data_IF_661656381947
#
_entry.id   IF_661656381947
#
_cell.length_a   1.000
_cell.length_b   1.000
_cell.length_c   1.000
_cell.angle_alpha   90.00
_cell.angle_beta   90.00
_cell.angle_gamma   90.00
#
_symmetry.space_group_name_H-M   'P 1'
#
loop_
_entity.id
_entity.type
_entity.pdbx_description
1 polymer ?
#
# COMPACT_ATOMS: atom_id res chain seq x y z
N UNK A 1 -1.75 -20.51 19.77
CA UNK A 1 -2.59 -19.62 19.57
C UNK A 1 -2.18 -18.99 18.11
N UNK A 2 -3.23 -18.85 17.54
CA UNK A 2 -2.82 -18.42 16.03
C UNK A 2 -3.23 -16.63 15.91
N UNK A 3 -2.47 -16.07 15.66
CA UNK A 3 -2.47 -14.39 15.64
C UNK A 3 -2.74 -14.02 14.84
N UNK A 4 -4.31 -13.80 14.84
CA UNK A 4 -5.11 -13.05 13.28
C UNK A 4 -4.62 -12.11 12.73
N UNK A 5 -4.27 -11.74 11.58
CA UNK A 5 -4.09 -10.65 10.83
C UNK A 5 -5.19 -9.69 10.72
N UNK A 6 -5.24 -8.59 10.65
CA UNK A 6 -6.62 -7.70 10.82
C UNK A 6 -5.53 -6.65 9.40
N UNK A 7 -6.88 -6.11 9.20
CA UNK A 7 -6.75 -4.50 7.96
C UNK A 7 -5.25 -3.86 8.48
N UNK A 8 -5.71 -3.66 9.92
CA UNK A 8 -4.41 -2.41 10.44
C UNK A 8 -2.72 -2.95 10.35
N UNK A 9 -3.11 -4.33 10.22
CA UNK A 9 -1.85 -4.86 10.15
C UNK A 9 -1.14 -4.53 8.72
N UNK A 10 -1.90 -4.91 8.03
CA UNK A 10 -1.98 -4.37 6.53
C UNK A 10 -1.70 -2.98 6.23
N UNK A 11 -2.61 -2.68 6.56
CA UNK A 11 -2.63 -0.65 6.57
C UNK A 11 -1.08 -0.37 6.89
N UNK A 12 -0.35 -0.91 7.90
CA UNK A 12 0.90 -0.33 8.68
C UNK A 12 1.64 -0.96 7.82
N UNK A 13 1.92 -2.15 7.26
CA UNK A 13 2.70 -2.71 6.42
C UNK A 13 2.93 -1.50 4.81
N UNK A 14 0.96 -1.23 4.37
CA UNK A 14 1.38 -0.43 3.08
C UNK A 14 1.95 0.72 3.79
N UNK A 15 1.98 1.79 4.82
CA UNK A 15 2.82 3.05 5.68
C UNK A 15 3.53 2.78 5.57
N UNK A 16 4.62 1.59 5.98
CA UNK A 16 5.99 1.76 6.19
C UNK A 16 6.32 1.39 4.52
N UNK A 17 5.66 0.46 3.78
CA UNK A 17 6.40 0.78 2.49
C UNK A 17 6.45 2.11 2.00
N UNK A 18 5.62 3.02 1.79
CA UNK A 18 5.26 4.09 1.54
C UNK A 18 6.76 5.02 2.08
N UNK A 19 6.92 5.00 2.85
CA UNK A 19 7.94 5.50 3.74
C UNK A 19 9.35 5.12 3.18
N UNK A 20 9.51 3.91 3.23
CA UNK A 20 10.46 3.07 2.63
C UNK A 20 11.26 3.70 0.82
N UNK A 21 9.94 3.95 0.30
CA UNK A 21 10.23 4.62 -1.16
C UNK A 21 10.16 6.27 -1.41
N UNK A 22 10.00 6.86 0.22
CA UNK A 22 9.61 8.08 -0.03
C UNK A 22 8.71 8.44 -0.68
N UNK A 23 7.74 7.69 -0.68
CA UNK A 23 6.24 8.71 -1.20
C UNK A 23 5.19 8.80 -0.05
N UNK A 24 4.29 9.67 -0.62
CA UNK A 24 3.07 9.95 0.10
C UNK A 24 2.52 8.40 1.43
N UNK A 25 2.00 8.76 2.34
CA UNK A 25 1.28 7.84 3.37
C UNK A 25 -0.19 7.85 3.34
N UNK A 26 -0.37 9.23 2.33
CA UNK A 26 -2.22 9.08 2.34
C UNK A 26 -1.99 9.38 0.87
N UNK A 27 -3.39 8.54 0.62
CA UNK A 27 -3.80 8.34 -0.94
C UNK A 27 -4.22 9.31 -1.25
N UNK A 28 -4.77 10.50 -1.18
CA UNK A 28 -5.49 11.63 -1.62
C UNK A 28 -5.07 12.88 -0.44
N UNK A 29 -4.77 13.78 -1.54
CA UNK A 29 -4.65 15.07 -0.44
C UNK A 29 -6.19 16.49 -0.70
N UNK A 30 -6.66 16.77 0.12
CA UNK A 30 -7.63 17.89 0.08
C UNK A 30 -6.76 19.11 0.15
N UNK A 31 -7.25 19.91 -1.22
CA UNK A 31 -6.79 21.42 -1.48
C UNK A 31 -7.61 22.23 -1.26
N UNK A 32 -6.49 23.49 -0.93
CA UNK A 32 -7.37 24.71 -0.42
C UNK A 32 -8.73 25.17 -0.93
N UNK A 33 -9.08 24.46 -2.17
CA UNK A 33 -10.60 24.73 -3.11
C UNK A 33 -11.33 23.94 -2.55
N UNK A 34 -10.79 22.83 -1.54
CA UNK A 34 -11.61 21.78 -0.88
C UNK A 34 -12.06 20.50 -1.75
N UNK A 35 -11.21 20.58 -2.82
CA UNK A 35 -11.08 19.50 -3.79
C UNK A 35 -10.20 18.50 -3.55
N UNK A 36 -10.58 17.03 -3.95
CA UNK A 36 -9.50 15.82 -3.40
C UNK A 36 -8.66 15.52 -4.43
N UNK A 37 -7.67 15.35 -4.51
CA UNK A 37 -6.62 15.12 -5.61
C UNK A 37 -5.83 13.66 -5.21
N UNK A 38 -5.72 12.94 -6.00
CA UNK A 38 -5.15 11.65 -5.47
C UNK A 38 -3.33 11.81 -5.24
N UNK A 39 -2.71 11.12 -4.83
CA UNK A 39 -1.32 11.00 -4.80
C UNK A 39 -0.61 9.99 -5.95
N UNK A 40 -0.33 10.53 -6.89
CA UNK A 40 0.13 9.03 -7.41
C UNK A 40 1.54 8.99 -6.84
N UNK A 41 2.33 7.48 -7.45
CA UNK A 41 3.28 6.82 -6.63
C UNK A 41 2.44 6.19 -5.45
N UNK A 42 1.77 6.85 -4.88
CA UNK A 42 1.68 5.79 -3.50
C UNK A 42 0.90 4.35 -3.37
N UNK A 43 1.72 3.79 -2.20
CA UNK A 43 1.18 2.22 -2.36
C UNK A 43 -0.60 2.34 -1.34
N UNK A 44 -1.55 1.68 -1.98
CA UNK A 44 -2.16 2.07 -1.59
C UNK A 44 -3.22 0.39 -0.78
N UNK A 45 -3.87 0.02 0.07
CA UNK A 45 -4.18 -0.94 0.54
C UNK A 45 -5.88 -0.90 -0.28
N UNK A 46 -6.26 -1.79 -1.22
CA UNK A 46 -7.65 -2.21 -1.84
C UNK A 46 -7.77 -2.82 -1.20
N UNK A 47 -9.26 -2.92 -1.17
CA UNK A 47 -10.26 -4.01 -0.20
C UNK A 47 -11.70 -4.26 -0.85
N UNK A 48 -12.27 -5.39 -1.75
CA UNK A 48 -13.39 -5.56 -1.80
C UNK A 48 -13.34 -7.40 -2.07
N UNK A 49 -14.83 -7.45 -1.73
CA UNK A 49 -15.12 -8.67 -1.33
C UNK A 49 -14.50 -9.68 -0.04
N UNK A 50 -14.41 -8.79 0.93
CA UNK A 50 -13.20 -9.51 2.03
C UNK A 50 -12.02 -9.70 1.48
N UNK A 51 -11.39 -9.56 0.03
CA UNK A 51 -9.61 -10.11 0.39
C UNK A 51 -9.41 -8.47 -0.04
N UNK A 52 -7.91 -8.91 -0.06
CA UNK A 52 -7.42 -7.43 0.43
C UNK A 52 -6.03 -7.49 -1.06
N UNK A 53 -5.55 -6.66 -1.29
CA UNK A 53 -4.72 -6.28 -2.83
C UNK A 53 -3.68 -5.05 -2.26
N UNK A 54 -2.37 -5.14 -2.67
CA UNK A 54 -1.34 -4.39 -2.94
C UNK A 54 -1.58 -3.58 -3.80
N UNK A 55 -1.93 -2.19 -4.22
CA UNK A 55 -2.10 -1.42 -5.59
C UNK A 55 -1.55 -0.12 -5.08
N UNK A 56 -1.12 -0.18 -6.44
CA UNK A 56 -0.08 1.53 -6.32
C UNK A 56 -1.32 2.83 -7.50
N UNK A 57 -1.32 3.79 -6.90
CA UNK A 57 -2.04 5.42 -7.97
C UNK A 57 -0.98 5.74 -8.52
N UNK A 58 -1.78 5.71 -9.87
CA UNK A 58 -0.63 5.70 -11.38
C UNK A 58 -0.79 7.06 -11.88
N UNK A 59 -1.78 7.88 -11.37
CA UNK A 59 -2.27 8.98 -12.17
C UNK A 59 -3.25 10.09 -11.17
N UNK A 60 -3.21 11.65 -11.55
CA UNK A 60 -3.81 12.54 -10.93
C UNK A 60 -5.73 12.42 -10.83
N UNK A 61 -6.49 11.01 -11.43
CA UNK A 61 -7.37 10.80 -11.73
C UNK A 61 -7.90 9.64 -10.76
N UNK A 62 -6.70 9.00 -9.83
CA UNK A 62 -6.98 7.78 -8.63
C UNK A 62 -6.85 6.62 -9.33
N UNK A 63 -6.73 6.24 -10.73
CA UNK A 63 -6.16 5.38 -11.30
C UNK A 63 -5.21 4.16 -10.21
N UNK A 64 -5.54 3.21 -10.42
CA UNK A 64 -4.76 2.28 -9.62
C UNK A 64 -4.29 0.93 -10.28
N UNK A 65 -2.75 0.85 -10.25
CA UNK A 65 -2.84 -0.58 -10.54
C UNK A 65 -2.20 -1.96 -9.59
N UNK A 66 -2.67 -2.94 -9.98
CA UNK A 66 -2.77 -3.56 -8.68
C UNK A 66 -1.00 -4.57 -8.72
N UNK A 67 -0.26 -4.85 -7.84
CA UNK A 67 0.78 -5.39 -7.66
C UNK A 67 0.67 -6.60 -7.45
N UNK A 68 -0.40 -6.88 -6.26
CA UNK A 68 -0.72 -8.05 -5.81
C UNK A 68 -1.85 -9.14 -6.66
N UNK A 69 -1.91 -9.98 -6.87
CA UNK A 69 -3.36 -10.40 -6.91
C UNK A 69 -4.03 -10.30 -5.29
N UNK A 70 -5.69 -10.21 -5.60
CA UNK A 70 -6.56 -10.39 -4.30
C UNK A 70 -6.44 -11.84 -3.50
N UNK A 71 -5.81 -11.48 -2.26
CA UNK A 71 -5.68 -12.67 -1.51
C UNK A 71 -6.46 -12.26 0.08
N UNK A 72 -6.52 -13.35 0.54
CA UNK A 72 -6.83 -13.06 2.44
C UNK A 72 -5.77 -12.30 3.22
N UNK A 73 -6.26 -11.45 3.76
CA UNK A 73 -5.49 -11.02 4.71
C UNK A 73 -4.36 -11.35 5.21
N UNK A 74 -3.60 -12.76 5.50
CA UNK A 74 -2.40 -13.15 5.64
C UNK A 74 -1.97 -13.73 4.18
N UNK A 75 -2.29 -13.17 3.16
CA UNK A 75 -1.58 -13.97 2.37
C UNK A 75 -0.98 -12.30 1.73
N UNK A 76 -2.11 -11.60 1.51
CA UNK A 76 -1.68 -10.05 1.20
C UNK A 76 -0.41 -9.59 2.71
N UNK A 77 -0.76 -10.01 3.50
CA UNK A 77 0.81 -9.76 4.74
C UNK A 77 1.45 -9.80 4.45
N UNK A 78 1.93 -11.29 3.61
CA UNK A 78 3.17 -12.25 3.31
C UNK A 78 3.79 -11.54 2.00
N UNK A 79 2.82 -10.51 1.25
CA UNK A 79 3.14 -10.30 0.02
C UNK A 79 3.45 -8.67 0.28
N UNK A 80 3.36 -8.02 0.84
CA UNK A 80 3.59 -6.59 1.26
C UNK A 80 4.50 -6.79 1.97
N UNK A 81 4.85 -7.61 2.96
CA UNK A 81 6.53 -8.25 3.25
C UNK A 81 7.58 -8.37 2.39
N UNK A 82 7.03 -9.22 1.60
CA UNK A 82 8.22 -9.32 0.27
C UNK A 82 8.80 -7.92 -0.38
N UNK A 83 7.46 -7.47 -0.39
CA UNK A 83 8.06 -5.56 -1.30
C UNK A 83 9.07 -4.98 -0.16
N UNK A 84 8.30 -5.03 1.67
CA UNK A 84 8.74 -4.21 1.87
C UNK A 84 10.82 -4.89 2.43
N UNK A 85 10.84 -6.47 2.31
CA UNK A 85 12.05 -6.57 2.49
C UNK A 85 13.01 -6.43 1.12
N UNK A 86 12.26 -6.32 -0.18
CA UNK A 86 13.33 -6.09 -1.33
C UNK A 86 13.76 -4.53 -1.11
N UNK A 87 12.71 -4.21 -0.89
CA UNK A 87 13.22 -2.05 -0.53
C UNK A 87 14.55 -2.10 0.23
N UNK A 88 14.30 -2.82 0.98
CA UNK A 88 15.03 -2.48 2.53
C UNK A 88 16.60 -2.93 1.93
N UNK A 89 16.44 -4.14 1.07
CA UNK A 89 17.39 -5.15 1.00
C UNK A 89 18.65 -3.88 -0.57
N UNK A 90 17.21 -3.31 -1.45
CA UNK A 90 18.18 -2.46 -2.02
C UNK A 90 18.33 -1.01 -1.51
N UNK A 91 18.05 -0.77 -0.19
CA UNK A 91 18.51 0.25 0.42
C UNK A 91 19.96 0.25 1.24
N UNK A 92 20.05 -0.84 1.14
CA UNK A 92 21.43 -1.11 1.78
C UNK A 92 22.66 -1.45 0.88
N UNK A 93 22.08 -1.72 -0.17
CA UNK A 93 22.86 -2.17 -1.16
C UNK A 93 23.80 -0.66 -1.77
N UNK A 94 23.22 0.48 -1.40
CA UNK A 94 22.94 1.95 -2.37
C UNK A 94 24.23 2.93 -1.20
#
# INVERSE_FOLDING_TARGET
MTNRITKKHLEFRVKLLNELFGERTEAWTKGLDGKYSANPGTFVLDCAYGGYRLSRICNDGGGEHDLTARGTARETYYAIGAYINGAQAMKAAA
#
